data_IF_897121451856
#
_entry.id   IF_897121451856
#
_cell.length_a   1.000
_cell.length_b   1.000
_cell.length_c   1.000
_cell.angle_alpha   90.00
_cell.angle_beta   90.00
_cell.angle_gamma   90.00
#
_symmetry.space_group_name_H-M   'P 1'
#
loop_
_entity.id
_entity.type
_entity.pdbx_description
1 polymer ?
#
# COMPACT_ATOMS: atom_id res chain seq x y z
N UNK A 1 29.84 -18.29 -8.94
CA UNK A 1 29.44 -17.26 -9.83
C UNK A 1 28.36 -16.63 -9.17
N UNK A 2 28.19 -15.75 -8.27
CA UNK A 2 27.30 -15.10 -7.07
C UNK A 2 26.50 -14.37 -8.34
N UNK A 3 25.29 -14.73 -8.44
CA UNK A 3 24.09 -13.42 -9.42
C UNK A 3 23.78 -12.27 -8.29
N UNK A 4 23.91 -11.10 -8.74
CA UNK A 4 23.56 -10.01 -7.91
C UNK A 4 21.61 -10.12 -7.74
N UNK A 5 21.61 -9.73 -6.08
CA UNK A 5 20.97 -9.69 -5.73
C UNK A 5 19.85 -8.63 -5.84
N UNK A 6 18.44 -8.75 -6.26
CA UNK A 6 17.49 -7.83 -6.39
C UNK A 6 17.23 -7.02 -4.95
N UNK A 7 17.63 -6.01 -4.85
CA UNK A 7 17.45 -5.09 -3.57
C UNK A 7 15.40 -4.94 -3.59
N UNK A 8 14.90 -4.93 -4.68
CA UNK A 8 13.46 -4.93 -4.77
C UNK A 8 13.05 -6.28 -3.95
N UNK A 9 12.96 -7.11 -4.21
CA UNK A 9 13.21 -8.64 -3.69
C UNK A 9 13.26 -8.46 -1.61
N UNK A 10 14.43 -7.57 -1.30
CA UNK A 10 14.88 -7.96 -0.05
C UNK A 10 13.83 -6.86 0.71
N UNK A 11 14.10 -5.65 0.26
CA UNK A 11 13.38 -4.90 1.25
C UNK A 11 12.00 -3.98 0.93
N UNK A 12 11.34 -3.89 1.88
CA UNK A 12 10.62 -3.09 1.78
C UNK A 12 10.75 -1.35 1.32
N UNK A 13 9.76 -0.83 0.10
CA UNK A 13 10.36 0.53 -0.12
C UNK A 13 9.83 1.58 1.18
N UNK A 14 11.22 2.37 1.34
CA UNK A 14 10.74 3.64 2.08
C UNK A 14 9.55 4.46 1.24
N UNK A 15 8.39 5.02 2.81
CA UNK A 15 7.50 5.34 2.08
C UNK A 15 8.16 6.81 1.39
N UNK A 16 7.10 6.89 0.75
CA UNK A 16 7.37 7.95 -0.13
C UNK A 16 7.06 9.99 0.30
N UNK A 17 8.10 10.14 -0.21
CA UNK A 17 8.23 12.07 0.98
C UNK A 17 6.33 12.80 0.27
N UNK A 18 6.20 12.41 -0.77
CA UNK A 18 4.68 13.22 -1.33
C UNK A 18 3.76 12.33 -1.04
N UNK A 19 3.28 11.27 0.06
CA UNK A 19 2.16 10.55 0.88
C UNK A 19 1.32 11.62 1.33
N UNK A 20 0.23 11.81 0.43
CA UNK A 20 -1.44 12.58 0.34
C UNK A 20 -1.92 11.62 1.70
N UNK A 21 -1.90 12.51 2.93
CA UNK A 21 -2.43 11.56 4.32
C UNK A 21 -4.11 11.48 3.62
N UNK A 22 -4.41 10.65 4.25
CA UNK A 22 -6.25 10.19 3.52
C UNK A 22 -6.64 9.39 4.90
N UNK A 23 -6.69 10.47 6.18
CA UNK A 23 -7.45 9.63 7.41
C UNK A 23 -8.67 9.06 7.33
N UNK A 24 -9.55 9.83 6.71
CA UNK A 24 -11.20 9.33 6.21
C UNK A 24 -11.29 7.85 5.52
N UNK A 25 -10.52 7.54 4.71
CA UNK A 25 -9.90 6.58 4.00
C UNK A 25 -9.52 4.98 5.00
N UNK A 26 -8.27 5.62 5.74
CA UNK A 26 -7.89 4.64 6.62
C UNK A 26 -8.82 4.68 7.56
N UNK A 27 -9.92 5.03 7.71
CA UNK A 27 -11.13 5.10 8.93
C UNK A 27 -11.78 3.91 8.45
N UNK A 28 -12.59 4.18 6.97
CA UNK A 28 -13.18 3.37 6.57
C UNK A 28 -12.43 1.62 6.12
N UNK A 29 -11.25 2.05 5.73
CA UNK A 29 -10.78 0.80 5.85
C UNK A 29 -10.59 -0.07 6.94
N UNK A 30 -10.40 0.79 8.16
CA UNK A 30 -10.07 -0.16 9.10
C UNK A 30 -11.85 -1.05 10.02
N UNK A 31 -12.73 0.12 9.65
CA UNK A 31 -14.21 -0.70 9.70
C UNK A 31 -14.19 -1.91 8.91
N UNK A 32 -13.56 -1.67 7.72
CA UNK A 32 -13.65 -3.00 6.79
C UNK A 32 -12.95 -4.31 7.21
N UNK A 33 -11.90 -4.02 8.27
CA UNK A 33 -11.52 -5.45 8.91
C UNK A 33 -12.56 -6.35 9.35
N UNK A 34 -13.46 -5.60 10.17
CA UNK A 34 -14.65 -6.57 10.50
C UNK A 34 -15.38 -7.58 9.43
N UNK A 35 -15.28 -7.00 8.63
CA UNK A 35 -15.78 -8.27 6.96
C UNK A 35 -14.99 -8.59 6.65
N UNK A 36 -15.17 -10.38 6.46
CA UNK A 36 -14.48 -11.17 5.77
C UNK A 36 -13.62 -11.05 4.43
N UNK A 37 -14.06 -9.49 3.66
CA UNK A 37 -13.73 -9.04 2.40
C UNK A 37 -13.95 -7.38 2.52
N UNK A 38 -13.17 -7.15 2.05
CA UNK A 38 -12.97 -5.45 1.62
C UNK A 38 -13.00 -5.35 0.32
N UNK A 39 -13.34 -4.62 -0.41
CA UNK A 39 -13.36 -4.28 -1.89
C UNK A 39 -12.56 -2.86 -1.69
N UNK A 40 -11.46 -2.38 -2.92
CA UNK A 40 -10.83 -1.62 -2.44
C UNK A 40 -10.86 -1.03 -4.35
N UNK A 41 -12.11 0.12 -4.66
CA UNK A 41 -11.48 0.25 -6.25
C UNK A 41 -10.93 1.44 -6.76
N UNK A 42 -10.31 1.71 -7.43
CA UNK A 42 -9.39 2.89 -8.01
C UNK A 42 -8.78 2.69 -9.27
N UNK A 43 -8.97 4.02 -10.56
CA UNK A 43 -8.25 3.72 -11.13
C UNK A 43 -6.98 3.24 -11.39
N UNK A 44 -5.87 2.85 -12.22
CA UNK A 44 -4.59 2.82 -12.33
C UNK A 44 -3.42 3.93 -11.64
N UNK A 45 -2.46 3.93 -11.00
CA UNK A 45 -1.98 4.90 -10.66
C UNK A 45 -2.72 6.08 -9.71
N UNK A 46 -4.05 6.07 -9.01
CA UNK A 46 -4.31 6.34 -8.01
C UNK A 46 -4.13 5.94 -6.27
N UNK A 47 -2.83 5.30 -6.08
CA UNK A 47 -1.83 5.12 -4.79
C UNK A 47 -2.60 4.26 -3.79
N UNK A 48 -3.45 2.90 -4.98
CA UNK A 48 -4.29 1.61 -4.23
C UNK A 48 -2.97 1.25 -3.51
N UNK A 49 -2.36 0.24 -3.78
CA UNK A 49 -1.20 -0.16 -2.79
C UNK A 49 -0.44 0.70 -1.95
N UNK A 50 -0.15 1.95 -2.40
CA UNK A 50 0.09 2.93 -1.32
C UNK A 50 -0.76 2.73 0.02
N UNK A 51 -1.85 3.01 -0.04
CA UNK A 51 -2.99 3.32 0.50
C UNK A 51 -2.63 2.03 1.83
N UNK A 52 -2.53 1.19 1.04
CA UNK A 52 -2.12 -0.56 2.10
C UNK A 52 -0.73 -0.60 2.62
N UNK A 53 0.72 -0.44 1.86
CA UNK A 53 1.77 0.07 1.92
C UNK A 53 1.76 1.06 3.10
N UNK A 54 0.87 1.80 3.71
CA UNK A 54 1.46 3.46 4.63
C UNK A 54 1.33 2.94 6.06
#
# INVERSE_FOLDING_TARGET
MTAPLLKTKLYIPPQRPNLVSRPLLIERLNQGLRHKLTLLSAPAGFGKTALLSA
#
